data_IF_263428406866
#
_entry.id   IF_263428406866
#
_cell.length_a   1.000
_cell.length_b   1.000
_cell.length_c   1.000
_cell.angle_alpha   90.00
_cell.angle_beta   90.00
_cell.angle_gamma   90.00
#
_symmetry.space_group_name_H-M   'P 1'
#
loop_
_entity.id
_entity.type
_entity.pdbx_description
1 polymer ?
#
# COMPACT_ATOMS: atom_id res chain seq x y z
N UNK A 1 53.05 19.18 28.78
CA UNK A 1 52.10 19.01 28.67
C UNK A 1 51.03 18.69 27.46
N UNK A 2 50.85 17.21 27.22
CA UNK A 2 50.18 17.04 26.02
C UNK A 2 48.97 17.42 26.29
N UNK A 3 48.52 18.30 25.26
CA UNK A 3 46.86 18.17 24.63
C UNK A 3 46.26 17.15 24.31
N UNK A 4 45.48 16.66 25.23
CA UNK A 4 44.29 15.25 25.52
C UNK A 4 43.34 15.91 24.31
N UNK A 5 43.49 16.08 22.83
CA UNK A 5 42.43 16.22 22.10
C UNK A 5 41.30 15.23 22.08
N UNK A 6 40.37 15.03 22.92
CA UNK A 6 39.35 14.62 23.57
C UNK A 6 38.48 14.33 21.83
N UNK A 7 38.37 12.90 20.81
CA UNK A 7 37.27 13.32 19.57
C UNK A 7 36.42 12.69 20.53
N UNK A 8 35.62 13.35 20.46
CA UNK A 8 33.96 13.26 20.51
C UNK A 8 33.98 12.21 19.53
N UNK A 9 33.65 11.21 19.33
CA UNK A 9 33.30 10.11 18.65
C UNK A 9 31.64 10.87 18.38
N UNK A 10 30.81 11.14 17.24
CA UNK A 10 29.89 10.81 17.60
C UNK A 10 28.92 9.78 17.42
N UNK A 11 28.46 9.34 18.31
CA UNK A 11 27.90 7.86 18.65
C UNK A 11 26.66 7.89 17.46
N UNK A 12 27.25 6.83 16.76
CA UNK A 12 26.31 6.71 15.67
C UNK A 12 24.80 6.09 16.68
N UNK A 13 23.90 6.32 15.77
CA UNK A 13 22.11 5.92 16.47
C UNK A 13 22.39 4.16 16.18
N UNK A 14 22.55 3.77 17.74
CA UNK A 14 22.48 2.26 17.52
C UNK A 14 21.00 2.35 18.03
N UNK A 15 20.01 3.02 17.19
CA UNK A 15 18.42 2.20 17.66
C UNK A 15 17.63 2.35 16.52
N UNK A 16 18.01 1.42 15.76
CA UNK A 16 17.29 0.53 14.62
C UNK A 16 16.58 -0.57 15.00
N UNK A 17 17.04 -0.84 16.26
CA UNK A 17 16.44 -2.47 17.11
C UNK A 17 15.94 -2.48 18.10
N UNK A 18 14.12 -2.93 17.81
CA UNK A 18 13.86 -2.16 19.12
C UNK A 18 14.10 -3.42 20.50
N UNK A 19 14.18 -2.65 21.52
CA UNK A 19 14.75 -3.31 22.68
C UNK A 19 14.33 -4.25 22.67
N UNK A 20 12.88 -4.92 23.49
CA UNK A 20 12.60 -6.17 23.44
C UNK A 20 13.45 -7.51 22.57
N UNK A 21 13.84 -7.10 21.34
CA UNK A 21 14.21 -8.08 20.56
C UNK A 21 15.68 -7.50 20.15
N UNK A 22 16.37 -9.37 19.47
CA UNK A 22 17.42 -9.17 18.97
C UNK A 22 17.62 -8.86 17.55
N UNK A 23 18.66 -8.23 16.83
CA UNK A 23 18.77 -7.68 15.80
C UNK A 23 20.57 -8.43 15.57
N UNK A 24 20.38 -9.30 14.12
CA UNK A 24 21.57 -9.65 13.98
C UNK A 24 21.69 -9.27 12.71
N UNK A 25 23.04 -8.65 12.21
CA UNK A 25 23.34 -8.43 10.97
C UNK A 25 24.20 -9.04 10.40
N UNK A 26 23.11 -9.99 9.13
CA UNK A 26 24.07 -11.46 8.27
C UNK A 26 24.40 -10.56 7.00
N UNK A 27 25.35 -9.93 6.73
CA UNK A 27 25.76 -9.09 5.63
C UNK A 27 24.77 -8.46 4.61
N UNK A 28 25.25 -7.88 3.31
CA UNK A 28 24.14 -7.50 2.73
C UNK A 28 23.70 -8.29 1.56
N UNK A 29 23.66 -9.87 1.56
CA UNK A 29 23.33 -10.92 0.87
C UNK A 29 22.22 -11.43 1.50
N UNK A 30 22.48 -11.54 3.00
CA UNK A 30 21.56 -11.95 4.20
C UNK A 30 20.45 -11.25 4.78
N UNK A 31 20.99 -9.70 4.61
CA UNK A 31 20.29 -8.77 5.42
C UNK A 31 20.28 -8.96 7.11
N UNK A 32 18.79 -8.36 7.73
CA UNK A 32 19.18 -8.68 9.15
C UNK A 32 18.12 -9.40 9.82
N UNK A 33 18.36 -10.46 10.25
CA UNK A 33 17.51 -11.33 11.37
C UNK A 33 16.73 -10.68 12.22
N UNK A 34 15.77 -10.53 12.60
CA UNK A 34 15.32 -9.94 13.98
C UNK A 34 14.83 -10.67 14.82
N UNK A 35 14.85 -11.23 16.37
CA UNK A 35 14.21 -12.25 17.07
C UNK A 35 13.57 -11.35 18.20
N UNK A 36 12.46 -11.89 18.04
CA UNK A 36 11.22 -11.48 18.78
C UNK A 36 10.50 -12.18 19.53
N UNK A 37 11.44 -13.40 19.43
CA UNK A 37 10.59 -14.69 20.06
C UNK A 37 10.32 -14.60 21.55
N UNK A 38 9.55 -15.32 22.11
CA UNK A 38 9.12 -15.66 23.74
C UNK A 38 9.06 -14.54 24.11
N UNK A 39 8.69 -13.42 23.84
CA UNK A 39 8.96 -11.72 24.37
C UNK A 39 7.32 -11.24 25.66
N UNK A 40 6.59 -12.34 25.06
CA UNK A 40 5.22 -11.57 26.25
C UNK A 40 4.50 -10.53 25.23
N UNK A 41 5.20 -10.55 24.08
CA UNK A 41 4.66 -9.51 23.34
C UNK A 41 3.11 -9.68 22.44
N UNK A 42 2.23 -8.91 22.98
CA UNK A 42 1.22 -8.09 22.80
C UNK A 42 0.46 -7.71 21.55
N UNK A 43 1.69 -6.50 20.89
CA UNK A 43 1.92 -5.76 20.26
C UNK A 43 3.14 -5.80 19.19
N UNK A 44 3.74 -5.58 17.52
CA UNK A 44 4.51 -5.91 17.38
C UNK A 44 5.50 -4.46 17.56
N UNK A 45 6.95 -4.29 17.60
CA UNK A 45 7.37 -3.22 18.11
C UNK A 45 7.75 -2.51 16.67
N UNK A 46 8.38 -1.29 16.63
CA UNK A 46 8.97 -0.78 15.41
C UNK A 46 9.92 -1.56 14.38
N UNK A 47 9.94 -2.50 13.66
CA UNK A 47 10.77 -3.02 13.08
C UNK A 47 11.69 -2.22 12.23
N UNK A 48 13.08 -2.47 11.96
CA UNK A 48 13.72 -2.10 10.79
C UNK A 48 13.81 -2.48 9.51
N UNK A 49 13.55 -1.85 8.85
CA UNK A 49 13.05 -2.35 7.17
C UNK A 49 13.82 -3.13 6.46
N UNK A 50 15.29 -3.25 6.94
CA UNK A 50 16.40 -4.05 5.96
C UNK A 50 16.05 -5.61 6.49
N UNK A 51 14.74 -5.84 7.25
CA UNK A 51 14.82 -7.28 7.78
C UNK A 51 14.46 -8.48 6.83
N UNK A 52 14.98 -9.55 7.18
CA UNK A 52 14.49 -10.62 6.21
C UNK A 52 14.39 -11.89 6.72
N UNK A 53 14.70 -11.65 8.23
CA UNK A 53 14.49 -12.83 8.78
C UNK A 53 13.34 -12.36 10.30
N UNK A 54 12.18 -12.63 10.22
CA UNK A 54 11.23 -12.61 11.21
C UNK A 54 11.08 -13.48 12.30
N UNK A 55 11.27 -13.12 13.78
CA UNK A 55 10.97 -13.92 14.11
C UNK A 55 10.10 -13.35 15.87
N UNK A 56 8.31 -13.75 15.65
CA UNK A 56 7.50 -13.38 16.16
C UNK A 56 6.27 -14.54 16.86
N UNK A 57 7.40 -15.83 17.03
CA UNK A 57 6.59 -17.02 17.53
C UNK A 57 6.55 -17.24 19.02
N UNK A 58 5.76 -17.82 20.11
CA UNK A 58 5.84 -17.84 21.36
C UNK A 58 5.99 -16.49 22.14
N UNK A 59 4.84 -15.68 21.81
CA UNK A 59 4.11 -14.56 21.99
C UNK A 59 2.45 -14.15 22.31
N UNK A 60 2.12 -13.15 22.56
CA UNK A 60 0.64 -12.72 22.77
C UNK A 60 -0.07 -12.23 21.98
N UNK A 61 0.34 -12.55 20.50
CA UNK A 61 0.03 -11.48 19.51
C UNK A 61 -1.80 -11.82 19.13
N UNK A 62 -2.54 -11.69 19.36
CA UNK A 62 -3.66 -11.60 19.11
C UNK A 62 -4.34 -11.36 17.48
N UNK A 63 -3.65 -10.16 16.78
CA UNK A 63 -3.57 -9.97 15.34
C UNK A 63 -2.00 -9.04 14.97
N UNK A 64 -2.20 -8.19 13.56
CA UNK A 64 -1.34 -7.79 13.60
C UNK A 64 -1.80 -6.37 12.63
N UNK A 65 -1.40 -5.16 13.22
CA UNK A 65 -2.25 -3.78 12.28
C UNK A 65 -1.38 -4.08 10.92
N UNK A 66 -2.49 -3.60 10.48
CA UNK A 66 -2.77 -3.41 8.29
C UNK A 66 -1.58 -2.74 7.82
N UNK A 67 -0.85 -2.72 6.99
CA UNK A 67 0.37 -2.35 6.23
C UNK A 67 1.59 -2.82 7.71
N UNK A 68 1.63 -3.17 8.53
CA UNK A 68 3.08 -3.49 9.25
C UNK A 68 4.11 -4.36 8.46
N UNK A 69 3.51 -5.66 8.04
CA UNK A 69 4.79 -6.52 6.87
C UNK A 69 5.11 -5.89 5.44
N UNK A 70 4.18 -4.95 5.32
CA UNK A 70 3.79 -4.14 3.66
C UNK A 70 5.65 -3.67 3.79
N UNK A 71 5.82 -2.82 4.76
CA UNK A 71 7.21 -1.99 4.73
C UNK A 71 8.42 -2.41 4.95
N UNK A 72 8.13 -4.33 5.57
CA UNK A 72 9.27 -5.43 4.99
C UNK A 72 9.59 -5.88 3.61
N UNK A 73 9.66 -5.26 2.36
CA UNK A 73 9.65 -6.20 1.30
C UNK A 73 11.00 -6.58 0.88
N UNK A 74 12.23 -6.81 2.13
CA UNK A 74 12.80 -7.78 1.92
C UNK A 74 12.52 -9.08 2.50
N UNK A 75 11.40 -9.24 3.02
CA UNK A 75 11.50 -10.53 4.49
C UNK A 75 11.48 -11.64 3.79
N UNK A 76 12.00 -12.76 4.32
CA UNK A 76 12.18 -13.95 3.35
C UNK A 76 11.23 -14.98 4.33
N UNK A 77 11.55 -15.12 5.65
CA UNK A 77 11.41 -16.26 6.42
C UNK A 77 10.41 -15.06 7.65
N UNK A 78 9.44 -15.89 8.28
CA UNK A 78 8.25 -15.38 9.09
C UNK A 78 8.23 -16.52 9.62
N UNK A 79 8.10 -15.90 11.72
CA UNK A 79 7.86 -17.28 12.21
C UNK A 79 6.95 -16.45 13.04
N UNK A 80 5.37 -17.33 12.71
CA UNK A 80 4.34 -16.34 13.73
C UNK A 80 3.55 -17.55 14.63
N UNK A 81 4.23 -18.53 14.76
CA UNK A 81 3.47 -20.25 15.47
C UNK A 81 3.63 -18.95 16.88
N UNK A 82 2.45 -20.01 17.08
CA UNK A 82 2.30 -20.27 19.03
C UNK A 82 2.00 -18.89 19.68
N UNK A 83 1.08 -18.04 18.96
CA UNK A 83 0.38 -16.89 19.22
C UNK A 83 -1.14 -17.07 19.12
N UNK A 84 -1.81 -16.57 20.68
CA UNK A 84 -3.11 -16.75 20.34
C UNK A 84 -3.73 -15.66 19.79
N UNK A 85 -4.03 -16.33 18.31
CA UNK A 85 -4.98 -15.51 17.07
C UNK A 85 -6.39 -15.47 17.34
N UNK A 86 -6.83 -13.91 17.36
CA UNK A 86 -7.60 -13.63 17.58
C UNK A 86 -8.32 -13.71 15.65
N UNK A 87 -9.73 -14.36 15.32
CA UNK A 87 -9.89 -14.56 13.60
C UNK A 87 -11.27 -14.11 14.00
N UNK A 88 -11.02 -12.60 13.59
CA UNK A 88 -12.25 -11.88 13.75
C UNK A 88 -12.22 -11.04 12.38
N UNK A 89 -12.50 -9.81 12.03
CA UNK A 89 -12.28 -9.06 10.94
C UNK A 89 -10.63 -8.08 11.25
N UNK A 90 -9.97 -8.36 12.20
CA UNK A 90 -8.45 -7.49 12.20
C UNK A 90 -7.33 -8.51 11.87
N UNK A 91 -7.99 -10.22 11.83
CA UNK A 91 -6.93 -11.38 11.05
C UNK A 91 -7.34 -10.65 9.66
N UNK A 92 -8.01 -10.65 8.79
CA UNK A 92 -7.89 -10.32 7.25
C UNK A 92 -6.66 -10.44 7.01
N UNK A 93 -5.93 -8.93 7.17
CA UNK A 93 -4.73 -8.24 6.56
C UNK A 93 -3.70 -9.22 6.89
N UNK A 94 -3.37 -10.33 7.98
CA UNK A 94 -2.46 -11.25 8.38
C UNK A 94 -2.66 -12.32 7.33
N UNK A 95 -3.63 -13.01 7.16
CA UNK A 95 -4.45 -13.63 6.46
C UNK A 95 -4.22 -13.21 4.85
N UNK A 96 -4.46 -12.25 4.10
CA UNK A 96 -4.00 -12.13 2.79
C UNK A 96 -3.13 -12.12 2.71
N UNK A 97 -1.64 -11.26 3.89
CA UNK A 97 -0.52 -10.94 3.28
C UNK A 97 0.34 -12.47 3.20
N UNK A 98 -0.13 -13.04 4.85
CA UNK A 98 0.36 -14.56 4.25
C UNK A 98 -0.20 -15.58 2.89
N UNK A 99 -1.02 -15.30 2.41
CA UNK A 99 -2.13 -16.07 1.01
C UNK A 99 -0.52 -16.17 0.02
N UNK A 100 -0.22 -14.37 -0.31
CA UNK A 100 0.98 -14.12 -1.01
C UNK A 100 2.05 -14.17 -0.68
N UNK A 101 2.53 -14.43 0.77
CA UNK A 101 4.03 -14.99 1.08
C UNK A 101 4.04 -16.17 1.10
N UNK A 102 3.41 -17.03 1.16
CA UNK A 102 3.44 -18.70 0.59
C UNK A 102 2.63 -19.83 2.03
N UNK A 103 2.15 -20.11 0.93
CA UNK A 103 0.80 -21.23 1.54
C UNK A 103 1.09 -21.97 3.08
N UNK A 104 2.60 -22.48 2.57
CA UNK A 104 3.18 -23.31 3.83
C UNK A 104 3.56 -21.95 5.25
N UNK A 105 3.10 -20.96 5.42
CA UNK A 105 2.93 -19.85 6.66
C UNK A 105 1.76 -19.78 6.82
N UNK A 106 0.81 -19.66 6.02
CA UNK A 106 -0.83 -19.94 6.29
C UNK A 106 -1.23 -20.98 6.73
N UNK A 107 -0.72 -21.99 6.17
CA UNK A 107 -1.31 -23.69 6.60
C UNK A 107 -0.60 -23.97 8.42
N UNK A 108 0.24 -23.31 8.83
CA UNK A 108 0.66 -23.18 10.07
C UNK A 108 -0.15 -22.62 11.25
N UNK A 109 -0.60 -21.36 10.98
CA UNK A 109 -1.05 -20.82 11.87
C UNK A 109 -3.08 -21.01 11.97
N UNK A 110 -3.18 -21.50 13.43
CA UNK A 110 -4.37 -21.54 14.06
C UNK A 110 -5.29 -20.42 15.01
N UNK A 111 -6.24 -20.28 14.59
CA UNK A 111 -7.12 -19.25 15.32
C UNK A 111 -7.31 -19.98 17.00
N UNK A 112 -7.07 -19.45 18.03
CA UNK A 112 -7.13 -19.61 19.29
C UNK A 112 -8.60 -18.68 19.84
N UNK A 113 -9.19 -18.15 19.73
CA UNK A 113 -10.33 -17.06 19.47
C UNK A 113 -10.82 -16.75 18.39
N UNK A 114 -11.82 -16.39 18.08
CA UNK A 114 -13.35 -16.65 19.17
C UNK A 114 -13.61 -18.39 19.10
N UNK A 115 -13.90 -18.77 20.19
CA UNK A 115 -14.04 -20.70 20.70
C UNK A 115 -14.63 -21.32 19.76
N UNK A 116 -15.49 -21.09 18.64
CA UNK A 116 -15.91 -21.42 17.84
C UNK A 116 -14.97 -20.97 16.73
N UNK A 117 -14.31 -20.72 16.21
CA UNK A 117 -13.03 -21.06 15.62
C UNK A 117 -11.79 -21.22 15.71
N UNK A 118 -11.58 -21.77 16.98
CA UNK A 118 -10.45 -22.22 17.68
C UNK A 118 -10.15 -23.78 17.28
N UNK A 119 -8.68 -23.50 17.18
CA UNK A 119 -8.20 -24.42 16.14
C UNK A 119 -8.42 -24.20 14.54
N UNK A 120 -9.06 -23.53 14.19
CA UNK A 120 -9.21 -23.75 12.53
C UNK A 120 -8.14 -22.92 11.62
N UNK A 121 -7.23 -23.58 10.83
CA UNK A 121 -6.33 -23.27 10.71
C UNK A 121 -6.35 -21.68 9.67
N UNK A 122 -6.03 -20.59 9.88
CA UNK A 122 -6.04 -18.87 8.76
C UNK A 122 -6.34 -19.74 7.41
N UNK A 123 -5.95 -20.14 6.67
CA UNK A 123 -5.95 -20.57 4.86
C UNK A 123 -7.46 -21.52 5.00
N UNK A 124 -8.48 -21.82 5.96
CA UNK A 124 -9.90 -21.80 6.05
C UNK A 124 -10.84 -20.93 6.37
N UNK A 125 -10.36 -20.33 7.04
CA UNK A 125 -11.28 -18.92 7.11
C UNK A 125 -12.19 -18.31 5.51
N UNK A 126 -13.42 -18.59 5.84
CA UNK A 126 -14.25 -17.22 5.34
C UNK A 126 -15.06 -16.62 5.58
N UNK A 127 -15.25 -16.04 4.52
CA UNK A 127 -16.59 -14.34 5.33
C UNK A 127 -17.25 -14.42 5.97
N UNK A 128 -17.74 -15.42 6.17
CA UNK A 128 -18.90 -15.69 7.26
C UNK A 128 -18.26 -16.03 8.94
N UNK A 129 -17.02 -16.54 8.72
CA UNK A 129 -16.06 -16.79 9.63
C UNK A 129 -15.73 -15.23 10.48
N UNK A 130 -15.23 -13.99 9.71
CA UNK A 130 -14.84 -13.35 9.87
C UNK A 130 -15.76 -12.33 10.24
N UNK A 131 -16.74 -12.55 10.83
CA UNK A 131 -17.45 -10.86 11.48
C UNK A 131 -17.73 -10.20 10.46
N UNK A 132 -18.48 -9.01 10.69
CA UNK A 132 -18.87 -7.87 9.89
C UNK A 132 -17.58 -7.21 10.08
N UNK A 133 -16.87 -7.03 9.45
CA UNK A 133 -15.87 -6.36 8.54
C UNK A 133 -16.29 -5.11 8.06
N UNK A 134 -16.91 -3.74 8.73
CA UNK A 134 -17.32 -3.00 8.22
C UNK A 134 -16.11 -2.10 8.74
N UNK A 135 -15.34 -2.19 7.52
CA UNK A 135 -13.62 -1.12 7.69
C UNK A 135 -12.24 -1.50 7.36
N UNK A 136 -12.51 -2.60 6.64
CA UNK A 136 -11.09 -3.00 6.05
C UNK A 136 -10.95 -2.63 4.67
N UNK A 137 -12.02 -2.18 3.92
CA UNK A 137 -11.76 -1.48 2.47
C UNK A 137 -10.68 -0.40 2.80
N UNK A 138 -9.76 -0.51 1.76
CA UNK A 138 -8.63 0.45 1.09
C UNK A 138 -9.66 1.48 1.12
N UNK A 139 -9.56 2.52 1.52
CA UNK A 139 -10.21 4.03 1.10
C UNK A 139 -10.98 4.17 -0.26
N UNK A 140 -12.07 3.73 -0.33
CA UNK A 140 -12.99 3.68 -1.43
C UNK A 140 -12.47 3.80 -2.48
N UNK A 141 -12.62 2.19 -2.87
CA UNK A 141 -12.29 1.54 -4.79
C UNK A 141 -13.39 2.19 -5.15
N UNK A 142 -14.68 2.56 -4.55
CA UNK A 142 -15.53 3.60 -5.20
C UNK A 142 -15.07 4.99 -5.43
N UNK A 143 -14.26 5.64 -4.69
CA UNK A 143 -14.09 7.25 -4.86
C UNK A 143 -12.73 6.81 -5.56
N UNK A 144 -11.84 6.44 -5.83
CA UNK A 144 -10.68 6.32 -6.65
C UNK A 144 -11.37 6.13 -7.89
N UNK A 145 -12.38 5.11 -8.43
CA UNK A 145 -13.66 5.08 -9.73
C UNK A 145 -14.03 6.85 -10.32
N UNK A 146 -14.54 7.05 -8.88
CA UNK A 146 -15.39 8.35 -9.15
C UNK A 146 -14.29 9.52 -10.03
N UNK A 147 -12.97 9.58 -9.25
CA UNK A 147 -12.29 10.83 -9.80
C UNK A 147 -11.64 10.84 -10.60
N UNK A 148 -11.40 9.53 -10.91
CA UNK A 148 -11.05 8.54 -12.84
C UNK A 148 -12.28 8.91 -13.20
N UNK A 149 -13.38 8.71 -13.34
CA UNK A 149 -14.31 9.18 -13.99
C UNK A 149 -14.32 10.65 -14.16
N UNK A 150 -14.50 11.48 -13.22
CA UNK A 150 -14.43 12.73 -13.54
C UNK A 150 -13.81 13.41 -14.46
N UNK A 151 -12.45 12.98 -13.96
CA UNK A 151 -11.02 13.26 -14.83
C UNK A 151 -11.33 12.94 -16.31
N UNK A 152 -11.79 11.50 -17.07
CA UNK A 152 -11.81 11.14 -17.80
C UNK A 152 -13.51 12.13 -18.56
N UNK A 153 -14.13 12.43 -18.15
CA UNK A 153 -15.20 12.86 -18.50
C UNK A 153 -14.66 14.85 -18.55
N UNK A 154 -14.24 14.88 -17.84
CA UNK A 154 -13.63 16.97 -18.06
C UNK A 154 -12.49 16.94 -19.12
N UNK A 155 -11.85 15.80 -19.54
CA UNK A 155 -10.83 15.49 -20.86
C UNK A 155 -12.23 15.74 -21.81
N UNK A 156 -13.00 14.74 -22.08
CA UNK A 156 -13.83 14.50 -23.11
C UNK A 156 -14.76 15.69 -23.12
N UNK A 157 -14.74 16.42 -22.16
CA UNK A 157 -15.99 17.93 -22.77
C UNK A 157 -15.12 18.53 -23.45
N UNK A 158 -13.71 19.19 -23.10
CA UNK A 158 -12.77 19.82 -23.33
C UNK A 158 -12.56 19.46 -24.65
N UNK A 159 -12.44 18.28 -24.77
CA UNK A 159 -11.87 18.30 -26.36
C UNK A 159 -13.27 18.28 -27.39
N UNK A 160 -14.48 17.89 -26.64
CA UNK A 160 -15.89 18.11 -27.84
C UNK A 160 -15.81 19.61 -27.67
N UNK A 161 -15.66 20.91 -26.78
CA UNK A 161 -15.26 21.79 -27.01
C UNK A 161 -14.18 22.92 -27.98
N UNK A 162 -13.47 22.27 -27.79
CA UNK A 162 -12.26 22.41 -28.72
C UNK A 162 -12.80 22.45 -30.18
N UNK A 163 -13.19 20.74 -30.56
CA UNK A 163 -13.55 20.36 -31.75
C UNK A 163 -14.58 21.00 -32.55
N UNK A 164 -15.75 21.78 -31.54
CA UNK A 164 -16.53 22.55 -31.59
C UNK A 164 -16.41 23.75 -32.21
N UNK A 165 -15.46 24.67 -31.74
CA UNK A 165 -14.73 25.68 -31.47
C UNK A 165 -14.05 25.67 -33.06
N UNK A 166 -13.10 24.81 -33.62
CA UNK A 166 -12.41 24.67 -34.58
C UNK A 166 -13.37 24.66 -35.74
N UNK A 167 -14.75 23.57 -35.62
CA UNK A 167 -15.84 23.80 -36.40
C UNK A 167 -16.35 24.76 -36.57
N UNK A 168 -16.87 25.21 -35.78
CA UNK A 168 -17.27 27.25 -35.52
C UNK A 168 -16.69 27.86 -36.39
N UNK A 169 -14.99 27.96 -36.19
CA UNK A 169 -14.58 28.83 -36.75
C UNK A 169 -14.24 28.92 -38.33
N UNK A 170 -14.36 27.10 -38.65
CA UNK A 170 -13.95 26.51 -40.36
C UNK A 170 -15.11 27.10 -40.85
N UNK A 171 -16.09 26.94 -39.88
CA UNK A 171 -18.07 27.58 -40.68
C UNK A 171 -17.61 29.22 -40.45
N UNK A 172 -17.40 29.70 -39.68
CA UNK A 172 -17.15 31.72 -40.23
C UNK A 172 -16.38 32.02 -41.29
N UNK A 173 -14.88 31.41 -41.00
CA UNK A 173 -13.98 31.43 -42.32
C UNK A 173 -14.49 31.34 -43.77
N UNK A 174 -15.28 30.01 -43.95
CA UNK A 174 -16.09 29.41 -44.83
C UNK A 174 -17.36 30.87 -45.43
N UNK A 175 -17.88 31.16 -44.06
CA UNK A 175 -18.83 32.35 -44.74
C UNK A 175 -18.79 33.75 -44.78
N UNK A 176 -17.32 34.01 -44.56
CA UNK A 176 -16.78 35.13 -44.84
C UNK A 176 -15.98 35.06 -45.88
N UNK A 177 -15.42 34.03 -46.51
CA UNK A 177 -14.79 33.91 -47.70
C UNK A 177 -15.76 33.88 -49.28
N UNK A 178 -16.96 33.30 -48.84
CA UNK A 178 -18.13 33.30 -49.42
C UNK A 178 -18.89 34.83 -49.86
N UNK A 179 -18.99 35.67 -48.48
CA UNK A 179 -19.10 36.48 -48.68
C UNK A 179 -18.09 38.09 -49.33
N UNK A 180 -16.69 37.02 -48.88
CA UNK A 180 -16.29 38.15 -49.89
C UNK A 180 -16.33 38.07 -50.77
N UNK A 181 -15.94 37.12 -51.61
CA UNK A 181 -16.67 37.09 -53.38
C UNK A 181 -17.60 37.39 -53.51
N UNK A 182 -19.02 37.07 -52.91
CA UNK A 182 -19.88 37.88 -53.38
C UNK A 182 -19.99 39.36 -53.67
N UNK A 183 -19.31 39.92 -52.55
CA UNK A 183 -18.83 41.74 -53.00
C UNK A 183 -17.99 41.59 -53.81
N UNK A 184 -17.11 40.66 -53.99
CA UNK A 184 -16.11 41.42 -55.29
C UNK A 184 -16.58 41.35 -56.59
N UNK A 185 -17.85 40.50 -56.89
CA UNK A 185 -18.70 40.24 -58.14
C UNK A 185 -19.42 41.22 -58.54
N UNK A 186 -19.81 42.22 -57.45
CA UNK A 186 -20.43 43.04 -57.15
C UNK A 186 -20.11 45.08 -58.13
N UNK A 187 -18.60 44.84 -57.82
CA UNK A 187 -17.78 46.11 -57.58
C UNK A 187 -17.73 46.12 -59.57
N UNK A 188 -18.44 46.97 -60.16
CA UNK A 188 -18.43 47.11 -61.90
C UNK A 188 -16.64 47.45 -62.05
N UNK A 189 -16.53 47.07 -63.19
CA UNK A 189 -14.71 47.26 -63.74
C UNK A 189 -15.11 48.96 -64.82
N UNK A 190 -14.46 49.91 -64.10
CA UNK A 190 -14.24 50.98 -64.21
C UNK A 190 -13.18 50.96 -65.49
N UNK A 191 -13.88 51.35 -66.50
CA UNK A 191 -12.83 51.89 -67.80
C UNK A 191 -11.17 52.35 -67.75
#
# INVERSE_FOLDING_TARGET
>A
ALLSCALLLPTLPAEDCPPPCSCTWLGVARGTRVDCSSRGLQAVPALPRRTRSLRLHNNSLASLPAGLLDSLGQLQELQLGDNPWHCDCHIVYLRLWLEDFGADALARLRCASPAHLSTKPLGQLTGNDLGDCTRLLPTKCLQFFWRDLVLIAGVIITLVLVAWAVKSSKKLVCQLSLGGRRLRRSIPKTR
#
